data_IF_393673038612
#
_entry.id   IF_393673038612
#
_cell.length_a   1.000
_cell.length_b   1.000
_cell.length_c   1.000
_cell.angle_alpha   90.00
_cell.angle_beta   90.00
_cell.angle_gamma   90.00
#
_symmetry.space_group_name_H-M   'P 1'
#
loop_
_entity.id
_entity.type
_entity.pdbx_description
1 polymer ?
#
# COMPACT_ATOMS: atom_id res chain seq x y z
N UNK A 1 12.49 1.76 30.32
CA UNK A 1 12.07 1.09 29.01
C UNK A 1 12.12 2.47 28.04
N UNK A 2 11.24 3.46 27.91
CA UNK A 2 11.60 4.90 27.91
C UNK A 2 13.15 5.61 27.36
N UNK A 3 13.80 5.38 28.45
CA UNK A 3 15.29 5.41 28.02
C UNK A 3 15.75 4.89 27.06
N UNK A 4 15.58 3.31 26.70
CA UNK A 4 15.60 2.35 25.41
C UNK A 4 15.35 3.37 23.98
N UNK A 5 14.07 3.70 24.11
CA UNK A 5 13.49 4.33 22.98
C UNK A 5 14.27 5.01 22.60
N UNK A 6 14.19 6.65 23.67
CA UNK A 6 14.98 7.99 24.00
C UNK A 6 16.61 7.14 22.97
N UNK A 7 17.01 6.42 23.71
CA UNK A 7 19.05 5.91 22.83
C UNK A 7 18.72 6.06 21.31
N UNK A 8 17.38 4.46 21.35
CA UNK A 8 17.57 4.17 19.66
C UNK A 8 17.27 5.51 18.91
N UNK A 9 16.39 6.62 19.34
CA UNK A 9 15.99 7.82 18.72
C UNK A 9 17.08 8.37 18.52
N UNK A 10 17.95 8.47 19.41
CA UNK A 10 19.36 9.24 19.10
C UNK A 10 20.35 8.49 17.97
N UNK A 11 20.40 7.48 17.79
CA UNK A 11 21.41 6.83 16.92
C UNK A 11 20.91 6.83 15.53
N UNK A 12 20.80 7.58 15.32
CA UNK A 12 20.75 7.57 13.85
C UNK A 12 20.32 7.91 13.09
N UNK A 13 20.67 7.67 13.24
CA UNK A 13 21.35 8.37 12.04
C UNK A 13 20.57 8.00 10.88
N UNK A 14 20.13 8.81 10.53
CA UNK A 14 19.64 9.29 9.33
C UNK A 14 19.51 8.27 8.08
N UNK A 15 20.20 7.20 8.37
CA UNK A 15 21.07 6.40 7.48
C UNK A 15 19.39 5.98 6.46
N UNK A 16 19.16 6.70 5.21
CA UNK A 16 17.98 6.32 4.23
C UNK A 16 18.87 5.32 3.15
N UNK A 17 17.80 4.15 2.61
CA UNK A 17 18.06 3.45 1.37
C UNK A 17 17.17 3.41 0.91
N UNK A 18 17.40 2.90 -0.53
CA UNK A 18 16.22 2.65 -1.94
C UNK A 18 16.80 1.65 -2.04
N UNK A 19 15.54 0.65 -2.13
CA UNK A 19 15.70 -0.47 -2.76
C UNK A 19 14.22 -1.06 -3.70
N UNK A 20 14.32 -1.65 -4.34
CA UNK A 20 13.50 -2.35 -5.72
C UNK A 20 13.86 -3.20 -6.07
N UNK A 21 12.55 -4.18 -6.76
CA UNK A 21 13.24 -5.57 -7.53
C UNK A 21 14.43 -5.47 -8.38
N UNK A 22 15.39 -6.41 -7.88
CA UNK A 22 16.44 -6.23 -9.23
C UNK A 22 16.41 -5.85 -10.67
N UNK A 23 15.36 -6.78 -11.25
CA UNK A 23 15.01 -6.66 -12.67
C UNK A 23 13.69 -5.61 -12.67
N UNK A 24 13.12 -4.59 -13.59
CA UNK A 24 12.03 -4.31 -13.62
C UNK A 24 12.34 -4.30 -15.78
N UNK A 25 10.95 -5.05 -15.89
CA UNK A 25 10.49 -5.53 -17.22
C UNK A 25 9.44 -4.46 -17.58
N UNK A 26 9.42 -4.34 -18.06
CA UNK A 26 8.34 -2.88 -18.74
C UNK A 26 8.14 -2.95 -20.30
N UNK A 27 6.95 -2.92 -20.83
CA UNK A 27 6.48 -2.81 -22.22
C UNK A 27 5.16 -4.11 -22.40
N UNK A 28 4.85 -3.31 -23.13
CA UNK A 28 3.79 -4.88 -24.17
C UNK A 28 4.51 -5.72 -24.35
N UNK A 29 4.08 -7.00 -24.31
CA UNK A 29 4.99 -7.88 -24.63
C UNK A 29 6.52 -8.30 -24.14
N UNK A 30 6.83 -7.75 -23.10
CA UNK A 30 7.91 -8.18 -22.35
C UNK A 30 8.33 -9.41 -21.32
N UNK A 31 6.93 -9.77 -21.53
CA UNK A 31 6.56 -10.85 -20.64
C UNK A 31 7.52 -12.32 -21.07
N UNK A 32 7.30 -12.84 -22.30
CA UNK A 32 8.48 -13.63 -22.69
C UNK A 32 9.81 -13.64 -22.78
N UNK A 33 10.58 -12.15 -22.70
CA UNK A 33 11.62 -11.90 -22.67
C UNK A 33 12.47 -12.02 -21.51
N UNK A 34 11.32 -11.44 -20.17
CA UNK A 34 11.61 -11.56 -18.86
C UNK A 34 12.14 -13.29 -18.91
N UNK A 35 10.70 -13.99 -19.03
CA UNK A 35 11.02 -15.45 -18.62
C UNK A 35 12.10 -15.91 -19.61
N UNK A 36 12.60 -15.98 -20.45
CA UNK A 36 13.74 -16.48 -20.92
C UNK A 36 14.99 -16.37 -19.73
N UNK A 37 14.77 -15.34 -19.23
CA UNK A 37 16.29 -15.18 -18.11
C UNK A 37 16.04 -16.54 -17.22
N UNK A 38 15.03 -16.95 -16.84
CA UNK A 38 14.77 -18.30 -16.00
C UNK A 38 15.88 -19.46 -16.64
N UNK A 39 15.41 -19.88 -17.82
CA UNK A 39 16.32 -20.63 -18.24
C UNK A 39 17.72 -20.36 -18.92
N UNK A 40 17.82 -19.21 -19.47
CA UNK A 40 19.04 -19.24 -20.57
C UNK A 40 20.10 -18.45 -19.13
N UNK A 41 20.07 -17.73 -18.34
CA UNK A 41 20.44 -17.02 -17.54
C UNK A 41 20.63 -18.06 -16.29
N UNK A 42 19.59 -18.19 -15.49
CA UNK A 42 19.46 -18.82 -13.97
C UNK A 42 19.54 -20.56 -14.51
N UNK A 43 18.99 -21.11 -15.24
CA UNK A 43 19.06 -22.63 -15.22
C UNK A 43 17.85 -22.78 -14.36
N UNK A 44 17.04 -22.19 -14.32
CA UNK A 44 15.50 -22.63 -13.66
C UNK A 44 15.28 -23.53 -14.23
N UNK A 45 13.96 -24.36 -13.54
CA UNK A 45 13.67 -25.91 -14.00
C UNK A 45 11.79 -26.17 -13.53
N UNK A 46 11.79 -25.61 -12.24
CA UNK A 46 10.67 -25.59 -12.00
C UNK A 46 9.41 -24.35 -11.33
N UNK A 47 8.74 -23.72 -11.97
CA UNK A 47 7.75 -22.91 -11.89
C UNK A 47 6.64 -23.09 -11.24
N UNK A 48 6.04 -22.28 -9.90
CA UNK A 48 4.98 -22.31 -9.02
C UNK A 48 4.22 -21.06 -9.48
N UNK A 49 3.27 -20.96 -10.35
CA UNK A 49 2.27 -19.77 -10.53
C UNK A 49 1.16 -19.53 -9.46
N UNK A 50 0.88 -18.68 -9.09
CA UNK A 50 0.13 -18.02 -8.20
C UNK A 50 -0.77 -17.22 -8.32
N UNK A 51 -2.29 -17.45 -8.68
CA UNK A 51 -3.11 -16.44 -8.67
C UNK A 51 -5.02 -16.94 -8.79
N UNK A 52 -5.45 -15.53 -8.94
CA UNK A 52 -6.93 -16.09 -8.56
C UNK A 52 -7.42 -17.15 -9.37
N UNK A 53 -9.13 -17.59 -9.29
CA UNK A 53 -9.82 -18.41 -9.81
C UNK A 53 -10.11 -17.85 -11.36
N UNK A 54 -10.26 -16.11 -11.28
CA UNK A 54 -10.61 -15.15 -12.57
C UNK A 54 -10.05 -15.38 -13.21
N UNK A 55 -8.75 -15.31 -12.99
CA UNK A 55 -7.65 -15.15 -14.43
C UNK A 55 -7.10 -16.44 -14.71
N UNK A 56 -6.90 -17.06 -14.07
CA UNK A 56 -7.32 -18.60 -14.41
C UNK A 56 -8.06 -19.23 -15.59
N UNK A 57 -9.38 -18.66 -15.04
CA UNK A 57 -10.38 -19.59 -15.69
C UNK A 57 -10.60 -19.09 -17.26
N UNK A 58 -9.97 -17.36 -17.10
CA UNK A 58 -10.33 -16.47 -18.61
C UNK A 58 -9.06 -16.70 -19.26
N UNK A 59 -7.89 -17.39 -18.64
CA UNK A 59 -6.46 -18.07 -19.61
C UNK A 59 -5.30 -16.96 -19.73
N UNK A 60 -5.32 -16.07 -18.26
CA UNK A 60 -4.28 -15.25 -17.93
C UNK A 60 -2.91 -16.08 -17.72
N UNK A 61 -3.02 -17.24 -17.37
CA UNK A 61 -1.75 -17.80 -16.93
C UNK A 61 -1.33 -18.47 -18.40
N UNK A 62 -2.10 -18.35 -19.49
CA UNK A 62 -1.41 -19.42 -20.97
C UNK A 62 -0.70 -18.66 -21.36
N UNK A 63 -0.28 -17.19 -21.35
CA UNK A 63 1.55 -16.73 -21.93
C UNK A 63 2.37 -17.43 -21.06
N UNK A 64 2.15 -17.32 -19.64
CA UNK A 64 3.17 -17.98 -18.71
C UNK A 64 3.47 -19.32 -19.15
N UNK A 65 2.36 -20.29 -19.03
CA UNK A 65 2.75 -21.59 -19.02
C UNK A 65 2.89 -22.15 -20.82
N UNK A 66 2.44 -21.51 -21.53
CA UNK A 66 2.88 -21.87 -22.84
C UNK A 66 4.63 -21.19 -23.14
N UNK A 67 4.95 -20.23 -22.41
CA UNK A 67 6.18 -19.49 -22.45
C UNK A 67 7.51 -20.71 -21.50
N UNK A 68 6.89 -21.38 -20.56
CA UNK A 68 7.54 -22.13 -19.60
C UNK A 68 7.92 -24.04 -20.34
N UNK A 69 6.84 -23.85 -21.43
CA UNK A 69 6.53 -24.99 -21.84
C UNK A 69 7.49 -25.10 -23.33
N UNK A 70 7.69 -24.11 -23.16
CA UNK A 70 8.67 -23.65 -25.09
C UNK A 70 10.39 -23.83 -24.39
N UNK A 71 10.22 -23.47 -22.58
CA UNK A 71 11.64 -23.79 -22.70
C UNK A 71 11.44 -25.15 -21.65
N UNK A 72 10.77 -25.42 -21.47
CA UNK A 72 10.91 -27.28 -21.40
C UNK A 72 11.24 -27.03 -19.59
N UNK A 73 10.56 -26.06 -18.81
CA UNK A 73 10.32 -25.95 -17.32
C UNK A 73 8.80 -26.41 -16.79
N UNK A 74 9.01 -27.12 -15.93
CA UNK A 74 8.29 -27.83 -15.45
C UNK A 74 7.46 -26.69 -14.47
N UNK A 75 5.86 -27.21 -14.65
CA UNK A 75 4.83 -25.77 -14.07
C UNK A 75 3.84 -26.26 -13.38
N UNK A 76 2.66 -25.62 -12.21
CA UNK A 76 2.06 -26.49 -11.58
C UNK A 76 1.22 -25.02 -11.48
N UNK A 77 0.13 -24.96 -10.94
CA UNK A 77 -0.67 -23.52 -10.67
C UNK A 77 -1.25 -23.81 -9.39
N UNK A 78 -1.27 -22.65 -8.34
CA UNK A 78 -2.48 -22.59 -7.79
C UNK A 78 -3.58 -21.32 -7.79
N UNK A 79 -4.59 -21.36 -7.88
CA UNK A 79 -5.27 -20.80 -8.22
C UNK A 79 -6.45 -19.98 -7.71
N UNK A 80 -6.67 -20.40 -6.33
CA UNK A 80 -7.73 -20.42 -5.72
C UNK A 80 -7.72 -19.00 -4.24
N UNK A 81 -6.71 -18.06 -4.77
CA UNK A 81 -6.31 -17.03 -4.12
C UNK A 81 -7.82 -16.34 -4.06
N UNK A 82 -8.56 -15.68 -3.13
CA UNK A 82 -9.62 -14.73 -2.34
C UNK A 82 -8.74 -13.67 -2.66
N UNK A 83 -9.79 -12.78 -2.87
CA UNK A 83 -10.08 -10.98 -2.81
C UNK A 83 -8.67 -10.73 -1.36
N UNK A 84 -9.36 -11.18 -0.62
CA UNK A 84 -9.08 -10.92 0.68
C UNK A 84 -8.11 -12.49 1.35
N UNK A 85 -6.79 -12.71 1.13
CA UNK A 85 -6.20 -13.60 1.26
C UNK A 85 -5.89 -13.85 2.70
N UNK A 86 -6.59 -15.08 2.77
CA UNK A 86 -6.66 -15.61 4.21
C UNK A 86 -5.21 -16.81 4.69
N UNK A 87 -4.67 -16.62 5.56
CA UNK A 87 -3.81 -17.56 6.22
C UNK A 87 -3.73 -19.17 6.03
N UNK A 88 -5.25 -19.35 6.18
CA UNK A 88 -5.10 -20.88 5.65
C UNK A 88 -4.62 -21.27 4.30
N UNK A 89 -5.21 -20.44 3.31
CA UNK A 89 -5.12 -20.28 1.81
C UNK A 89 -3.61 -20.16 2.01
N UNK A 90 -2.73 -19.44 2.28
CA UNK A 90 -1.28 -19.49 2.34
C UNK A 90 -0.75 -20.33 2.43
N UNK A 91 -1.08 -21.47 3.76
CA UNK A 91 -0.54 -22.43 3.77
C UNK A 91 -0.78 -23.34 3.27
N UNK A 92 -2.07 -23.64 2.68
CA UNK A 92 -2.77 -24.66 1.69
C UNK A 92 -1.62 -24.58 0.51
N UNK A 93 -1.41 -23.16 -0.04
CA UNK A 93 -0.23 -23.33 -0.90
C UNK A 93 0.93 -23.66 -1.06
N UNK A 94 1.38 -22.96 0.38
CA UNK A 94 2.68 -23.49 0.94
C UNK A 94 3.34 -24.91 1.02
N UNK A 95 1.99 -25.76 1.29
CA UNK A 95 2.13 -27.20 0.89
C UNK A 95 2.42 -27.86 -0.26
N UNK A 96 1.69 -27.26 -1.13
CA UNK A 96 1.59 -27.63 -2.37
C UNK A 96 3.11 -26.83 -2.87
N UNK A 97 3.68 -26.04 -2.58
CA UNK A 97 5.18 -25.94 -2.89
C UNK A 97 6.09 -26.87 -2.57
N UNK A 98 5.68 -27.22 -1.21
CA UNK A 98 6.79 -28.17 -0.59
C UNK A 98 6.56 -29.35 -1.30
N UNK A 99 5.18 -29.49 -1.71
CA UNK A 99 5.23 -30.74 -2.68
C UNK A 99 5.79 -30.81 -3.88
N UNK A 100 5.51 -29.44 -4.57
CA UNK A 100 6.51 -29.26 -6.17
C UNK A 100 7.78 -29.19 -5.81
N UNK A 101 8.13 -28.51 -5.18
CA UNK A 101 9.74 -28.12 -4.93
C UNK A 101 9.97 -27.19 -5.92
N UNK A 102 9.38 -26.04 -6.26
CA UNK A 102 9.71 -24.77 -7.05
C UNK A 102 11.05 -24.26 -6.73
N UNK A 103 11.62 -23.76 -7.74
CA UNK A 103 12.87 -22.77 -8.18
C UNK A 103 12.46 -21.57 -8.09
N UNK A 104 11.40 -21.57 -8.53
CA UNK A 104 10.63 -20.38 -9.24
C UNK A 104 9.52 -20.35 -9.22
N UNK A 105 8.90 -19.19 -8.34
CA UNK A 105 7.65 -18.53 -7.91
C UNK A 105 7.23 -17.25 -8.64
N UNK A 106 6.16 -17.80 -9.26
CA UNK A 106 5.03 -16.37 -10.45
C UNK A 106 3.98 -15.88 -10.13
N UNK A 107 3.71 -14.35 -9.46
CA UNK A 107 2.72 -14.30 -8.77
C UNK A 107 2.18 -13.51 -10.10
N UNK A 108 1.03 -13.58 -10.63
CA UNK A 108 -0.39 -13.15 -11.40
C UNK A 108 -1.34 -12.90 -11.29
N UNK A 109 -1.09 -11.01 -11.23
CA UNK A 109 -2.29 -11.27 -10.57
C UNK A 109 -2.54 -9.67 -9.96
N UNK A 110 -3.51 -9.15 -9.18
CA UNK A 110 -3.50 -7.68 -8.29
C UNK A 110 -2.62 -8.05 -6.80
N UNK A 111 -2.88 -7.20 -6.02
CA UNK A 111 -2.35 -6.99 -4.74
C UNK A 111 -2.44 -8.46 -4.07
N UNK A 112 -3.70 -9.03 -3.99
CA UNK A 112 -4.33 -10.09 -3.24
C UNK A 112 -3.32 -11.31 -3.67
N UNK A 113 -3.60 -11.62 -4.76
CA UNK A 113 -2.83 -12.99 -5.84
C UNK A 113 -0.98 -12.61 -5.09
N UNK A 114 -0.34 -11.35 -5.49
CA UNK A 114 1.11 -11.34 -4.76
C UNK A 114 1.31 -11.03 -3.29
N UNK A 115 0.21 -11.19 -2.47
CA UNK A 115 0.57 -11.05 -0.74
C UNK A 115 0.63 -12.27 -0.83
N UNK A 116 -0.63 -12.81 -0.99
CA UNK A 116 -0.50 -14.24 -0.86
C UNK A 116 0.49 -14.91 -1.45
N UNK A 117 1.19 -14.83 -2.49
CA UNK A 117 2.33 -15.78 -3.19
C UNK A 117 3.22 -15.40 -2.30
N UNK A 118 3.80 -13.98 -1.61
CA UNK A 118 4.81 -13.67 -0.79
C UNK A 118 4.61 -14.46 0.37
N UNK A 119 3.62 -14.71 1.13
CA UNK A 119 3.35 -15.26 2.11
C UNK A 119 3.60 -17.08 2.15
N UNK A 120 3.04 -17.31 1.08
CA UNK A 120 3.22 -18.75 0.93
C UNK A 120 4.88 -19.11 -0.01
N UNK A 121 5.27 -17.93 -0.07
CA UNK A 121 6.68 -17.97 -0.28
C UNK A 121 7.78 -18.39 0.82
N UNK A 122 7.34 -17.23 1.69
CA UNK A 122 8.12 -16.89 3.09
C UNK A 122 7.98 -18.97 4.24
N UNK A 123 6.16 -19.17 4.09
CA UNK A 123 6.12 -20.56 4.74
C UNK A 123 6.67 -21.50 3.85
N UNK A 124 7.34 -21.72 2.72
CA UNK A 124 7.75 -22.85 1.98
C UNK A 124 9.66 -22.24 2.57
N UNK A 125 10.01 -21.59 2.24
CA UNK A 125 11.04 -21.34 2.51
C UNK A 125 11.71 -21.31 3.44
N UNK A 126 10.41 -20.88 4.96
CA UNK A 126 11.05 -21.35 6.11
C UNK A 126 9.57 -21.21 7.03
N UNK A 127 9.81 -22.95 6.59
CA UNK A 127 8.08 -23.19 7.62
C UNK A 127 8.00 -23.30 9.30
N UNK A 128 9.95 -22.63 9.56
CA UNK A 128 10.07 -22.78 11.34
C UNK A 128 9.47 -20.98 11.67
N UNK A 129 9.50 -20.20 10.66
CA UNK A 129 8.99 -18.54 11.13
C UNK A 129 7.44 -18.70 11.96
N UNK A 130 7.64 -18.28 13.07
CA UNK A 130 6.45 -18.29 13.36
C UNK A 130 5.84 -16.54 13.22
N UNK A 131 4.76 -16.86 12.67
CA UNK A 131 4.01 -15.87 11.93
C UNK A 131 3.51 -14.28 12.55
N UNK A 132 3.60 -14.50 13.81
CA UNK A 132 3.03 -13.79 14.62
C UNK A 132 4.23 -12.80 14.97
N UNK A 133 5.71 -13.13 14.75
CA UNK A 133 6.38 -12.86 15.08
C UNK A 133 6.99 -11.59 14.05
N UNK A 134 6.75 -12.38 12.73
CA UNK A 134 7.06 -11.53 11.62
C UNK A 134 5.58 -10.28 11.57
N UNK A 135 4.27 -10.01 11.81
CA UNK A 135 3.76 -9.63 11.40
C UNK A 135 3.78 -8.14 12.90
N UNK A 136 4.68 -8.74 13.80
CA UNK A 136 5.52 -7.43 14.84
C UNK A 136 5.19 -6.30 14.23
N UNK A 137 4.66 -4.86 14.59
CA UNK A 137 4.30 -3.98 15.08
C UNK A 137 6.23 -2.95 14.34
N UNK A 138 6.66 -1.92 14.20
CA UNK A 138 7.76 -1.09 13.94
C UNK A 138 7.34 -0.29 13.72
N UNK A 139 8.21 1.09 14.00
CA UNK A 139 8.54 2.20 13.46
C UNK A 139 8.64 2.87 12.49
N UNK A 140 9.90 2.50 12.15
CA UNK A 140 10.60 2.04 10.74
C UNK A 140 10.74 0.51 10.45
N UNK A 141 10.60 0.17 9.47
CA UNK A 141 11.22 -0.85 8.97
C UNK A 141 12.88 -1.25 9.05
N UNK A 142 13.64 -0.48 8.77
CA UNK A 142 14.95 -0.67 9.21
C UNK A 142 15.49 -0.83 10.44
N UNK A 143 14.40 -0.56 10.89
CA UNK A 143 14.82 -1.04 12.60
C UNK A 143 14.11 -2.36 13.55
N UNK A 144 13.91 -2.81 12.75
CA UNK A 144 12.82 -3.86 13.62
C UNK A 144 13.91 -4.70 14.59
N UNK A 145 12.83 -5.03 15.78
CA UNK A 145 13.18 -6.00 16.36
C UNK A 145 13.77 -7.32 16.74
N UNK A 146 12.88 -7.95 15.24
CA UNK A 146 12.73 -9.57 14.75
C UNK A 146 13.38 -9.09 13.57
N UNK A 147 13.71 -10.20 13.36
CA UNK A 147 14.96 -10.52 12.13
C UNK A 147 14.36 -10.95 11.54
N UNK A 148 13.55 -10.52 10.41
CA UNK A 148 12.75 -11.60 8.95
C UNK A 148 13.62 -12.66 8.23
N UNK A 149 13.46 -14.05 8.23
CA UNK A 149 14.53 -14.69 7.71
C UNK A 149 14.69 -14.22 6.24
N UNK A 150 16.27 -14.37 5.83
CA UNK A 150 16.75 -14.35 4.10
C UNK A 150 15.90 -15.14 3.10
N UNK A 151 15.10 -14.49 2.16
CA UNK A 151 14.50 -14.83 1.38
C UNK A 151 15.60 -15.10 0.19
N UNK A 152 14.75 -16.23 -0.45
CA UNK A 152 15.07 -16.51 -2.11
C UNK A 152 15.98 -17.62 -2.29
N UNK A 153 16.45 -18.14 -1.49
CA UNK A 153 17.50 -19.58 -1.14
C UNK A 153 16.77 -20.63 -2.15
N UNK A 154 15.47 -20.90 -1.99
CA UNK A 154 14.84 -21.74 -2.62
C UNK A 154 14.09 -21.43 -3.85
N UNK A 155 13.71 -20.07 -3.72
CA UNK A 155 12.87 -20.18 -5.11
C UNK A 155 13.03 -18.58 -5.29
N UNK A 156 13.45 -18.08 -6.90
CA UNK A 156 13.45 -17.04 -7.45
C UNK A 156 11.84 -16.29 -7.59
N UNK A 157 11.74 -15.17 -7.02
CA UNK A 157 10.31 -15.02 -7.11
C UNK A 157 9.77 -13.45 -7.63
N UNK A 158 9.66 -14.11 -8.77
CA UNK A 158 8.34 -13.14 -10.03
C UNK A 158 7.29 -12.34 -10.04
N UNK A 159 6.84 -11.36 -9.71
CA UNK A 159 5.56 -10.55 -9.51
C UNK A 159 5.08 -9.97 -11.28
N UNK A 160 3.73 -10.59 -11.81
CA UNK A 160 3.52 -10.02 -12.60
C UNK A 160 1.65 -9.43 -12.42
N UNK A 161 1.71 -7.86 -12.61
CA UNK A 161 0.28 -7.52 -12.21
C UNK A 161 -0.20 -7.22 -13.29
N UNK A 162 -1.58 -7.03 -12.64
CA UNK A 162 -2.82 -7.14 -13.41
C UNK A 162 -3.53 -6.10 -13.67
N UNK A 163 -3.50 -5.34 -12.44
CA UNK A 163 -3.93 -4.12 -11.98
C UNK A 163 -2.80 -2.70 -12.12
N UNK A 164 -3.20 -1.54 -12.05
CA UNK A 164 -2.60 -0.50 -12.44
C UNK A 164 -2.15 0.16 -11.11
N UNK A 165 -2.45 0.21 -9.65
CA UNK A 165 -2.64 0.97 -8.44
C UNK A 165 -1.70 0.51 -7.52
N UNK A 166 -1.99 -1.13 -7.02
CA UNK A 166 -0.89 -1.63 -5.73
C UNK A 166 0.45 -1.37 -5.83
N UNK A 167 1.21 -1.31 -6.61
CA UNK A 167 2.71 -1.15 -7.07
C UNK A 167 2.73 -2.97 -6.03
N UNK A 168 2.66 -3.68 -5.62
CA UNK A 168 2.82 -4.58 -5.10
C UNK A 168 4.00 -5.67 -5.38
N UNK A 169 3.88 -5.60 -7.12
CA UNK A 169 5.03 -6.23 -7.77
C UNK A 169 6.26 -5.24 -7.59
N UNK A 170 6.79 -4.25 -6.96
CA UNK A 170 8.10 -3.35 -6.03
C UNK A 170 7.72 -3.32 -4.68
N UNK A 171 7.10 -3.78 -3.91
CA UNK A 171 6.72 -3.65 -2.18
C UNK A 171 7.12 -4.68 -1.55
N UNK A 172 7.89 -4.85 -0.21
CA UNK A 172 8.18 -5.44 0.67
C UNK A 172 6.95 -5.55 1.33
N UNK A 173 5.82 -5.58 1.23
CA UNK A 173 4.96 -5.78 1.66
C UNK A 173 3.68 -6.39 1.32
N UNK A 174 3.05 -7.54 2.01
CA UNK A 174 1.83 -8.18 1.84
C UNK A 174 0.84 -8.48 3.21
N UNK A 175 -0.02 -8.45 3.19
CA UNK A 175 -1.69 -7.92 3.78
C UNK A 175 -1.93 -9.79 3.68
N UNK A 176 -2.57 -9.90 5.12
CA UNK A 176 -3.01 -11.50 5.11
C UNK A 176 -4.04 -11.05 6.10
N UNK A 177 -4.95 -11.87 6.18
CA UNK A 177 -6.22 -12.31 7.24
C UNK A 177 -6.04 -13.75 7.79
N UNK A 178 -5.90 -13.20 8.99
CA UNK A 178 -6.18 -14.39 9.96
C UNK A 178 -7.85 -14.63 10.07
N UNK A 179 -8.28 -16.31 9.77
CA UNK A 179 -9.46 -16.14 9.22
C UNK A 179 -10.26 -16.55 10.64
N UNK A 180 -9.50 -16.72 11.46
CA UNK A 180 -9.55 -17.22 13.47
C UNK A 180 -10.01 -15.83 14.20
N UNK A 181 -9.03 -14.78 13.63
CA UNK A 181 -9.43 -13.46 14.67
C UNK A 181 -10.00 -12.71 13.86
N UNK A 182 -10.31 -12.56 12.22
CA UNK A 182 -10.83 -12.05 11.39
C UNK A 182 -9.94 -10.65 11.19
N UNK A 183 -8.81 -10.87 11.66
CA UNK A 183 -7.57 -9.30 12.04
C UNK A 183 -6.93 -9.89 11.04
N UNK A 184 -6.67 -8.57 10.00
CA UNK A 184 -5.36 -8.30 8.55
C UNK A 184 -4.32 -8.07 9.14
N UNK A 185 -3.31 -8.81 8.91
CA UNK A 185 -1.95 -8.39 9.46
C UNK A 185 -1.07 -7.85 7.89
N UNK A 186 -0.28 -6.95 7.95
CA UNK A 186 0.25 -6.13 7.58
C UNK A 186 1.85 -7.10 7.73
N UNK A 187 2.19 -7.34 7.00
CA UNK A 187 3.76 -8.21 6.91
C UNK A 187 4.43 -7.31 6.14
N UNK A 188 5.49 -6.53 6.09
CA UNK A 188 6.33 -5.58 6.18
C UNK A 188 7.77 -6.29 6.11
N UNK A 189 8.62 -6.54 5.06
CA UNK A 189 10.10 -6.49 5.17
C UNK A 189 10.69 -6.64 3.74
N UNK A 190 11.75 -5.85 3.72
CA UNK A 190 12.68 -6.03 2.44
C UNK A 190 12.88 -7.06 1.88
N UNK A 191 12.72 -8.24 2.95
CA UNK A 191 13.08 -9.40 2.10
C UNK A 191 11.63 -10.27 1.33
N UNK A 192 10.44 -9.84 1.62
CA UNK A 192 9.36 -9.84 0.63
C UNK A 192 9.66 -8.85 -0.83
N UNK A 193 10.41 -8.11 -0.95
CA UNK A 193 10.81 -7.65 -1.73
C UNK A 193 10.70 -8.75 -3.34
N UNK A 194 9.81 -8.67 -4.29
CA UNK A 194 10.16 -9.61 -5.00
C UNK A 194 11.29 -9.76 -5.68
N UNK A 195 12.00 -10.05 -6.45
CA UNK A 195 13.27 -10.47 -6.90
C UNK A 195 13.24 -9.76 -8.54
N UNK A 196 12.03 -10.33 -9.32
CA UNK A 196 11.53 -9.23 -10.25
C UNK A 196 10.36 -9.07 -10.56
N UNK A 197 10.19 -7.85 -11.35
CA UNK A 197 8.70 -7.79 -11.52
C UNK A 197 8.71 -7.62 -13.01
N UNK A 198 6.94 -8.04 -14.15
CA UNK A 198 7.20 -8.08 -15.08
C UNK A 198 5.97 -7.24 -15.28
N UNK A 199 6.42 -5.83 -16.06
CA UNK A 199 5.30 -5.12 -16.02
C UNK A 199 4.68 -5.11 -17.81
N UNK A 200 3.85 -6.36 -17.89
CA UNK A 200 3.76 -6.49 -19.28
C UNK A 200 1.79 -5.86 -19.60
N UNK A 201 2.02 -5.00 -20.42
CA UNK A 201 0.89 -4.48 -20.54
C UNK A 201 -0.22 -5.12 -21.41
N UNK A 202 -0.06 -5.90 -21.62
CA UNK A 202 -1.03 -7.04 -21.93
C UNK A 202 -1.99 -7.37 -20.70
N UNK A 203 -1.50 -7.88 -20.09
CA UNK A 203 -2.47 -8.04 -18.46
C UNK A 203 -3.11 -6.74 -17.75
N UNK A 204 -3.36 -5.84 -18.34
CA UNK A 204 -3.82 -4.70 -18.18
C UNK A 204 -4.97 -4.29 -19.02
N UNK A 205 -4.75 -4.74 -20.29
CA UNK A 205 -5.99 -4.25 -21.38
C UNK A 205 -7.01 -4.48 -20.84
N UNK A 206 -7.69 -5.76 -19.77
CA UNK A 206 -8.91 -5.82 -19.63
C UNK A 206 -9.54 -5.38 -18.83
N UNK A 207 -8.56 -4.42 -17.67
CA UNK A 207 -8.79 -4.15 -16.59
C UNK A 207 -10.67 -3.27 -16.71
N UNK A 208 -11.41 -3.77 -16.00
CA UNK A 208 -12.92 -2.80 -16.19
C UNK A 208 -12.58 -1.48 -15.64
N UNK A 209 -13.87 -0.51 -15.85
CA UNK A 209 -13.63 0.73 -15.59
C UNK A 209 -13.42 0.86 -14.03
N UNK A 210 -14.26 0.09 -13.65
CA UNK A 210 -14.55 0.42 -11.82
C UNK A 210 -12.64 0.08 -11.14
N UNK A 211 -12.43 -1.23 -11.46
CA UNK A 211 -11.34 -1.62 -10.87
C UNK A 211 -10.09 -0.08 -11.34
N UNK A 212 -10.07 0.05 -12.81
CA UNK A 212 -9.19 1.11 -13.72
C UNK A 212 -9.42 2.18 -12.56
N UNK A 213 -10.70 3.20 -12.16
CA UNK A 213 -10.59 4.15 -11.09
C UNK A 213 -10.06 3.61 -9.80
N UNK A 214 -10.67 2.82 -9.50
CA UNK A 214 -10.45 2.63 -7.85
C UNK A 214 -8.35 2.55 -8.06
N UNK A 215 -8.18 1.58 -8.53
CA UNK A 215 -6.63 1.44 -9.01
C UNK A 215 -5.73 2.53 -9.09
N UNK A 216 -6.28 3.62 -10.29
CA UNK A 216 -5.46 4.55 -10.17
C UNK A 216 -5.44 5.56 -9.17
N UNK A 217 -7.06 5.87 -8.46
CA UNK A 217 -6.94 6.84 -7.75
C UNK A 217 -5.38 6.57 -6.21
N UNK A 218 -5.91 5.55 -6.06
CA UNK A 218 -4.98 4.74 -5.08
C UNK A 218 -3.74 5.01 -5.72
N UNK A 219 -3.32 4.46 -6.50
CA UNK A 219 -1.80 5.24 -6.84
C UNK A 219 -1.30 6.93 -6.99
N UNK A 220 -2.80 7.93 -6.37
CA UNK A 220 -2.84 8.74 -6.82
C UNK A 220 -2.19 9.02 -5.35
N UNK A 221 -2.86 8.10 -4.46
CA UNK A 221 -2.60 8.20 -2.81
C UNK A 221 -1.56 7.64 -2.99
N UNK A 222 -0.68 6.72 -3.21
CA UNK A 222 0.51 6.49 -2.77
C UNK A 222 1.50 7.34 -3.31
N UNK A 223 1.43 7.89 -4.28
CA UNK A 223 2.41 8.95 -4.73
C UNK A 223 2.47 10.12 -3.78
N UNK A 224 1.03 10.60 -3.41
CA UNK A 224 1.01 12.21 -2.40
C UNK A 224 1.91 11.88 -1.19
N UNK A 225 1.06 10.59 -0.50
CA UNK A 225 1.63 9.81 1.14
C UNK A 225 2.98 9.89 0.93
N UNK A 226 3.88 8.99 -0.14
CA UNK A 226 5.18 9.26 -0.23
C UNK A 226 6.03 9.85 -0.02
N UNK A 227 5.50 11.32 -0.61
CA UNK A 227 5.96 12.54 -1.21
C UNK A 227 6.11 13.17 0.22
N UNK A 228 4.82 13.24 0.70
CA UNK A 228 4.91 14.01 2.29
C UNK A 228 5.08 13.06 3.06
N UNK A 229 5.72 11.67 3.21
CA UNK A 229 5.64 11.27 3.89
C UNK A 229 7.15 11.06 4.94
N UNK A 230 7.33 10.43 6.32
CA UNK A 230 8.68 11.20 7.03
C UNK A 230 10.07 10.07 6.59
N UNK A 231 9.78 9.36 6.04
CA UNK A 231 11.01 8.87 5.01
C UNK A 231 10.96 8.84 3.75
N UNK A 232 10.84 10.01 3.52
CA UNK A 232 10.71 10.35 1.90
C UNK A 232 12.25 10.90 1.68
N UNK A 233 12.78 10.49 0.49
CA UNK A 233 13.88 11.28 -0.02
C UNK A 233 13.85 11.64 -1.43
N UNK A 234 15.12 12.05 -1.90
CA UNK A 234 15.33 12.75 -3.73
C UNK A 234 14.95 11.76 -4.40
N UNK A 235 14.94 10.38 -4.38
CA UNK A 235 14.88 9.25 -5.16
C UNK A 235 13.15 8.87 -4.87
N UNK A 236 12.48 8.92 -3.64
CA UNK A 236 11.13 8.36 -4.42
C UNK A 236 10.26 9.63 -4.19
N UNK A 237 11.04 10.97 -3.92
CA UNK A 237 10.10 12.19 -4.41
C UNK A 237 10.20 12.27 -5.97
N UNK A 238 11.09 11.81 -6.43
CA UNK A 238 11.46 11.73 -8.48
C UNK A 238 10.05 11.22 -8.65
N UNK A 239 10.24 9.62 -8.17
CA UNK A 239 9.30 8.84 -8.66
C UNK A 239 7.56 9.04 -8.35
N UNK A 240 7.35 9.71 -7.25
CA UNK A 240 6.01 10.74 -6.88
C UNK A 240 5.55 11.49 -8.01
N UNK A 241 6.40 12.28 -8.09
CA UNK A 241 5.89 13.46 -9.06
C UNK A 241 6.28 12.96 -10.57
N UNK A 242 6.88 12.08 -10.67
CA UNK A 242 6.62 11.51 -12.33
C UNK A 242 5.48 10.41 -12.22
N UNK A 243 5.37 9.70 -11.41
CA UNK A 243 4.25 9.06 -11.01
C UNK A 243 2.43 9.89 -11.35
N UNK A 244 2.45 10.95 -10.57
CA UNK A 244 1.56 12.01 -10.46
C UNK A 244 1.27 12.44 -11.98
N UNK A 245 1.88 13.29 -12.72
CA UNK A 245 2.27 13.73 -13.65
C UNK A 245 1.41 12.83 -14.74
N UNK A 246 1.94 11.38 -14.79
CA UNK A 246 1.49 10.12 -15.64
C UNK A 246 -0.13 9.66 -14.99
N UNK A 247 -0.47 10.11 -13.66
CA UNK A 247 -1.42 9.21 -13.63
C UNK A 247 -2.59 10.42 -13.92
N UNK A 248 -2.36 11.44 -13.95
CA UNK A 248 -3.26 13.09 -14.15
C UNK A 248 -3.70 13.01 -15.43
N UNK A 249 -2.46 12.53 -16.35
CA UNK A 249 -2.72 12.59 -17.31
C UNK A 249 -3.18 11.75 -18.34
N UNK A 250 -3.26 10.46 -17.81
CA UNK A 250 -3.48 9.10 -18.81
C UNK A 250 -4.55 8.08 -17.78
N UNK A 251 -5.16 8.54 -16.33
CA UNK A 251 -6.10 7.25 -15.65
C UNK A 251 -7.34 8.01 -16.47
N UNK A 252 -7.78 9.49 -16.77
CA UNK A 252 -8.92 9.69 -17.44
C UNK A 252 -8.79 8.72 -18.97
N UNK A 253 -8.16 8.86 -19.83
CA UNK A 253 -7.72 7.89 -21.08
C UNK A 253 -8.27 5.92 -20.97
N UNK A 254 -7.48 5.83 -19.80
CA UNK A 254 -7.63 4.52 -19.75
C UNK A 254 -9.02 3.97 -18.74
N UNK A 255 -9.73 4.89 -18.17
CA UNK A 255 -11.22 4.83 -17.55
C UNK A 255 -11.88 5.09 -19.03
N UNK A 256 -11.79 5.38 -19.92
CA UNK A 256 -12.11 5.84 -21.02
C UNK A 256 -12.89 4.97 -22.20
N UNK A 257 -11.29 4.53 -22.51
CA UNK A 257 -10.96 4.04 -23.49
C UNK A 257 -9.76 2.64 -23.32
N UNK A 258 -9.77 2.00 -22.04
CA UNK A 258 -8.57 1.42 -21.72
C UNK A 258 -8.82 0.14 -22.04
N UNK A 259 -9.45 -0.48 -23.16
CA UNK A 259 -9.55 -1.83 -23.84
C UNK A 259 -8.76 -1.58 -25.34
N UNK A 260 -8.56 -0.37 -25.66
CA UNK A 260 -7.94 -0.22 -26.57
C UNK A 260 -6.58 0.81 -26.79
N UNK A 261 -6.77 1.84 -25.90
CA UNK A 261 -5.63 2.29 -25.50
C UNK A 261 -4.63 1.90 -24.78
N UNK A 262 -3.91 1.39 -25.97
CA UNK A 262 -2.46 0.44 -25.07
C UNK A 262 -1.91 1.65 -24.32
N UNK A 263 -1.19 2.79 -24.97
CA UNK A 263 -0.55 3.95 -24.19
C UNK A 263 -0.84 4.38 -23.24
N UNK A 264 -2.36 4.15 -22.69
CA UNK A 264 -2.95 5.04 -21.25
C UNK A 264 -2.38 4.11 -20.48
N UNK A 265 -3.04 2.51 -21.15
CA UNK A 265 -2.75 1.20 -20.48
C UNK A 265 -1.24 0.95 -19.44
N UNK A 266 -0.77 1.54 -20.85
CA UNK A 266 1.17 1.29 -20.35
C UNK A 266 1.88 2.00 -19.69
N UNK A 267 0.99 3.33 -19.37
CA UNK A 267 0.83 4.51 -18.85
C UNK A 267 1.18 4.43 -17.61
N UNK A 268 -0.17 4.01 -17.27
CA UNK A 268 -0.84 4.12 -15.67
C UNK A 268 -0.33 2.57 -15.25
N UNK A 269 0.15 1.56 -15.61
CA UNK A 269 1.13 0.71 -15.45
C UNK A 269 2.29 0.76 -14.69
N UNK A 270 3.30 1.55 -15.60
CA UNK A 270 4.71 2.58 -15.32
C UNK A 270 4.53 3.52 -13.83
N UNK A 271 3.17 4.36 -13.96
CA UNK A 271 2.97 5.48 -13.04
C UNK A 271 2.57 4.65 -11.43
N UNK A 272 1.41 3.44 -11.93
CA UNK A 272 1.26 2.89 -10.41
C UNK A 272 2.90 2.07 -9.87
N UNK A 273 4.19 1.50 -11.10
CA UNK A 273 5.04 0.42 -10.28
C UNK A 273 5.64 1.73 -9.72
N UNK A 274 5.57 3.17 -10.13
CA UNK A 274 6.58 3.88 -9.92
C UNK A 274 6.38 4.75 -8.24
N UNK A 275 4.94 4.91 -8.37
CA UNK A 275 4.28 5.13 -6.86
C UNK A 275 4.55 3.81 -6.26
N UNK A 276 4.32 2.52 -6.37
CA UNK A 276 4.80 0.98 -5.60
C UNK A 276 6.43 1.58 -5.07
N UNK A 277 7.12 1.88 -6.30
CA UNK A 277 8.95 2.01 -5.76
C UNK A 277 9.13 3.42 -4.74
N UNK A 278 7.88 4.51 -4.73
CA UNK A 278 8.17 5.68 -3.67
C UNK A 278 7.91 5.26 -2.55
N UNK A 279 6.42 4.43 -2.34
CA UNK A 279 6.07 3.76 -1.13
C UNK A 279 6.71 3.24 -0.17
N UNK A 280 7.18 2.28 -1.27
CA UNK A 280 8.12 0.81 -0.60
C UNK A 280 9.49 1.85 0.11
N UNK A 281 9.98 3.20 0.02
CA UNK A 281 11.26 2.99 0.44
C UNK A 281 10.88 4.32 1.24
N UNK A 282 9.53 5.07 0.82
CA UNK A 282 8.90 6.22 1.33
C UNK A 282 8.03 6.02 3.22
N UNK A 283 7.09 5.12 2.66
CA UNK A 283 6.11 4.64 3.58
C UNK A 283 5.24 5.35 2.95
N UNK A 284 3.83 5.32 3.59
CA UNK A 284 2.68 5.86 3.78
C UNK A 284 1.98 6.53 4.89
N UNK A 285 0.66 7.22 4.78
CA UNK A 285 0.27 7.61 5.82
C UNK A 285 -0.52 7.62 6.30
N UNK A 286 -1.57 8.15 7.22
CA UNK A 286 -2.78 7.81 7.56
C UNK A 286 -4.38 7.75 7.15
N UNK A 287 -3.95 8.35 6.01
CA UNK A 287 -5.01 8.34 4.20
C UNK A 287 -5.14 6.80 4.47
N UNK A 288 -4.06 6.11 3.83
CA UNK A 288 -4.11 4.50 4.09
C UNK A 288 -4.83 3.99 5.87
N UNK A 289 -4.09 4.24 6.40
CA UNK A 289 -4.56 3.77 7.83
C UNK A 289 -5.99 3.83 7.80
N UNK A 290 -6.73 4.75 7.87
CA UNK A 290 -7.98 4.84 7.39
C UNK A 290 -8.78 4.28 6.75
N UNK A 291 -8.09 4.08 5.12
CA UNK A 291 -8.70 3.28 4.10
C UNK A 291 -9.03 2.07 4.31
N UNK A 292 -7.87 1.27 5.22
CA UNK A 292 -7.64 -0.40 5.87
C UNK A 292 -9.10 -0.62 6.42
N UNK A 293 -9.68 0.51 7.37
CA UNK A 293 -10.69 0.50 8.47
C UNK A 293 -11.76 0.55 7.50
N UNK A 294 -11.82 1.25 6.80
CA UNK A 294 -13.48 1.51 5.72
C UNK A 294 -13.37 0.47 4.76
N UNK A 295 -12.17 -0.41 4.34
CA UNK A 295 -12.45 -1.50 3.72
C UNK A 295 -12.66 -2.94 4.70
N UNK A 296 -11.66 -2.92 5.96
CA UNK A 296 -12.27 -4.03 6.62
C UNK A 296 -13.88 -3.97 7.17
N UNK A 297 -14.14 -2.67 7.87
CA UNK A 297 -15.69 -2.89 7.70
C UNK A 297 -16.83 -2.84 7.48
N UNK A 298 -16.30 -1.99 6.26
CA UNK A 298 -17.77 -1.45 5.20
C UNK A 298 -17.30 -1.96 4.08
N UNK A 299 -16.83 -3.05 3.42
CA UNK A 299 -16.33 -3.56 2.25
C UNK A 299 -16.17 -2.95 1.18
N UNK A 300 -15.53 -1.25 1.55
CA UNK A 300 -15.07 -0.64 0.10
C UNK A 300 -14.34 -1.02 -0.23
N UNK A 301 -14.37 -0.64 -1.78
CA UNK A 301 -13.14 -1.55 -2.38
C UNK A 301 -11.14 -0.43 -2.15
N UNK A 302 -10.28 -0.70 -2.05
CA UNK A 302 -9.25 -0.09 -0.96
C UNK A 302 -8.76 1.03 -2.01
N UNK A 303 -8.40 1.70 -3.14
CA UNK A 303 -8.40 2.76 -3.62
C UNK A 303 -9.86 3.79 -3.74
N UNK A 304 -10.84 2.99 -3.73
CA UNK A 304 -12.56 3.85 -3.33
C UNK A 304 -11.95 4.18 -2.02
N UNK A 305 -11.71 3.60 -0.86
CA UNK A 305 -11.93 4.25 -0.08
C UNK A 305 -10.48 5.28 0.61
N UNK A 306 -9.84 5.24 0.04
CA UNK A 306 -8.34 6.05 0.08
C UNK A 306 -9.11 7.32 -0.79
N UNK A 307 -9.30 6.88 -2.25
CA UNK A 307 -10.48 8.56 -2.69
C UNK A 307 -10.99 9.39 -1.79
N UNK A 308 -11.70 8.24 -1.35
CA UNK A 308 -12.53 9.47 -0.09
C UNK A 308 -12.04 9.57 1.04
N UNK A 309 -11.21 9.92 1.55
CA UNK A 309 -10.16 10.08 2.85
C UNK A 309 -8.97 11.00 2.63
N UNK A 310 -8.96 11.08 1.10
CA UNK A 310 -7.53 12.00 0.69
C UNK A 310 -7.52 13.46 0.65
N UNK A 311 -8.81 13.95 0.86
CA UNK A 311 -8.71 15.43 0.64
C UNK A 311 -8.51 15.71 2.33
N UNK A 312 -9.62 15.00 2.95
CA UNK A 312 -9.17 15.47 4.74
C UNK A 312 -7.84 15.10 5.13
N UNK A 313 -7.52 14.34 4.80
CA UNK A 313 -6.05 14.46 5.20
C UNK A 313 -4.89 15.23 4.72
N UNK A 314 -5.49 15.13 3.07
CA UNK A 314 -4.48 16.62 2.49
C UNK A 314 -4.38 17.92 3.56
N UNK A 315 -5.96 18.11 4.35
CA UNK A 315 -6.09 19.72 4.38
C UNK A 315 -5.87 18.92 6.57
N UNK A 316 -5.83 18.13 6.66
CA UNK A 316 -5.21 18.05 8.37
C UNK A 316 -3.56 17.72 8.26
N UNK A 317 -2.44 17.33 7.20
CA UNK A 317 -1.44 17.38 7.30
C UNK A 317 -0.88 18.46 6.95
N UNK A 318 -1.60 19.86 6.06
CA UNK A 318 -1.44 20.61 5.62
C UNK A 318 -1.44 22.12 7.10
N UNK A 319 -2.55 21.76 7.62
CA UNK A 319 -2.35 22.36 8.91
C UNK A 319 -1.52 22.72 9.83
N UNK A 320 -1.30 23.88 10.18
CA UNK A 320 -0.24 24.08 10.93
C UNK A 320 0.01 22.99 12.72
N UNK A 321 0.79 22.63 12.76
CA UNK A 321 0.90 21.28 13.95
C UNK A 321 1.64 22.07 15.02
N UNK A 322 0.62 22.15 16.37
CA UNK A 322 1.02 22.23 17.48
C UNK A 322 2.45 21.52 17.49
N UNK A 323 3.47 22.55 18.45
CA UNK A 323 4.32 22.13 19.12
C UNK A 323 4.89 20.63 19.79
N UNK A 324 3.38 20.00 20.02
CA UNK A 324 3.24 18.61 20.81
C UNK A 324 3.81 17.10 19.96
N UNK A 325 4.36 17.63 18.62
CA UNK A 325 5.08 16.69 17.84
C UNK A 325 6.93 16.87 17.70
N UNK A 326 7.06 17.60 18.44
CA UNK A 326 8.66 17.69 18.62
C UNK A 326 9.42 16.31 19.49
N UNK A 327 8.99 15.57 19.65
CA UNK A 327 9.32 14.08 20.73
C UNK A 327 10.98 13.48 19.69
N UNK A 328 10.78 13.31 17.86
CA UNK A 328 11.74 13.27 17.66
C UNK A 328 12.10 13.70 16.52
N UNK A 329 13.06 14.10 15.97
CA UNK A 329 13.84 15.27 15.26
C UNK A 329 13.90 14.93 13.70
N UNK A 330 12.99 14.11 13.12
CA UNK A 330 12.45 13.46 12.27
C UNK A 330 10.73 14.44 11.93
N UNK A 331 10.42 15.08 13.32
CA UNK A 331 9.05 15.83 13.39
C UNK A 331 9.49 17.22 13.76
N UNK A 332 10.69 17.98 13.55
CA UNK A 332 10.62 18.76 13.68
C UNK A 332 10.71 19.61 12.58
N UNK A 333 9.47 20.73 12.42
CA UNK A 333 8.97 20.97 11.48
C UNK A 333 8.03 20.30 10.09
N UNK A 334 7.47 19.70 10.10
CA UNK A 334 6.89 19.11 8.85
C UNK A 334 6.69 20.29 7.84
N UNK A 335 6.96 20.40 6.78
CA UNK A 335 6.85 21.09 5.81
C UNK A 335 5.70 20.97 4.89
N UNK A 336 4.76 20.13 5.38
CA UNK A 336 3.60 19.15 4.38
C UNK A 336 3.02 20.12 3.71
N UNK A 337 2.90 21.52 4.04
CA UNK A 337 1.86 22.12 3.27
C UNK A 337 2.74 22.68 2.08
N UNK A 338 4.07 22.98 1.56
CA UNK A 338 5.15 23.64 1.13
C UNK A 338 5.34 21.91 0.34
N UNK A 339 5.09 20.59 0.62
CA UNK A 339 5.15 19.77 0.19
C UNK A 339 4.39 19.34 -0.68
N UNK A 340 3.11 19.75 -0.28
CA UNK A 340 1.76 19.55 -1.48
C UNK A 340 1.63 20.77 -2.48
N UNK A 341 2.45 21.84 -2.10
CA UNK A 341 2.57 23.03 -3.47
C UNK A 341 3.79 22.67 -3.95
N UNK A 342 4.70 22.03 -4.15
CA UNK A 342 5.33 21.17 -4.86
C UNK A 342 4.84 20.39 -5.98
N UNK A 343 3.95 19.56 -5.42
CA UNK A 343 3.17 18.59 -6.29
C UNK A 343 2.44 19.49 -7.24
N UNK A 344 1.28 20.18 -6.72
CA UNK A 344 0.40 21.57 -7.21
C UNK A 344 1.77 22.27 -8.53
N UNK A 345 2.80 22.82 -8.04
CA UNK A 345 3.76 23.12 -9.14
C UNK A 345 4.02 21.99 -10.12
N UNK A 346 4.66 20.94 -9.49
CA UNK A 346 4.74 19.56 -10.46
C UNK A 346 3.64 19.33 -11.99
N UNK A 347 2.47 19.67 -11.21
CA UNK A 347 1.20 19.26 -11.73
C UNK A 347 1.16 20.45 -13.11
N UNK A 348 1.51 22.13 -12.88
CA UNK A 348 1.21 23.15 -13.40
C UNK A 348 -0.22 23.26 -12.79
N UNK A 349 -0.54 23.38 -11.59
CA UNK A 349 -1.65 23.70 -11.40
C UNK A 349 -2.46 25.36 -10.72
N UNK A 350 -1.11 25.98 -11.11
CA UNK A 350 -1.41 27.18 -10.89
C UNK A 350 -1.48 27.34 -9.10
N UNK A 351 -1.11 28.90 -9.00
CA UNK A 351 -1.42 29.52 -7.55
C UNK A 351 -0.22 30.05 -6.64
N UNK A 352 -0.51 31.27 -5.96
CA UNK A 352 0.41 32.20 -5.62
C UNK A 352 1.20 32.19 -4.22
N UNK A 353 0.15 31.76 -3.32
CA UNK A 353 0.86 30.52 -2.25
C UNK A 353 0.65 29.45 -1.86
N UNK A 354 1.09 28.81 -1.40
CA UNK A 354 1.47 27.66 -0.84
C UNK A 354 -0.26 27.11 -0.86
N UNK A 355 -1.33 27.71 0.39
CA UNK A 355 -2.62 27.38 0.52
C UNK A 355 -3.17 27.65 -0.77
N UNK A 356 -2.84 28.48 -1.72
CA UNK A 356 -3.77 28.11 -3.17
C UNK A 356 -3.34 26.89 -3.62
N UNK A 357 -1.99 26.76 -3.28
CA UNK A 357 -1.36 25.88 -4.27
C UNK A 357 -1.63 24.42 -3.74
N UNK A 358 -2.56 24.21 -2.30
CA UNK A 358 -3.03 23.21 -1.58
C UNK A 358 -4.48 22.85 -2.18
N UNK A 359 -5.38 24.23 -2.54
CA UNK A 359 -6.69 23.97 -2.89
C UNK A 359 -6.86 23.72 -4.30
N UNK A 360 -5.85 24.03 -5.15
CA UNK A 360 -5.14 23.53 -6.46
C UNK A 360 -5.37 22.14 -6.61
N UNK A 361 -4.59 21.85 -5.56
CA UNK A 361 -3.91 20.13 -6.00
C UNK A 361 -5.45 19.48 -5.18
N UNK A 362 -5.83 19.64 -4.43
CA UNK A 362 -7.28 19.34 -4.20
C UNK A 362 -8.17 19.25 -4.76
N UNK A 363 -8.42 20.28 -5.87
CA UNK A 363 -9.76 20.20 -6.62
C UNK A 363 -9.17 19.75 -7.90
N UNK A 364 -8.09 19.37 -8.22
CA UNK A 364 -7.57 18.85 -9.23
C UNK A 364 -7.98 17.23 -9.23
N UNK A 365 -7.32 16.55 -7.80
CA UNK A 365 -7.68 15.40 -7.34
C UNK A 365 -9.01 15.28 -7.23
N UNK A 366 -10.05 15.99 -7.07
CA UNK A 366 -11.52 15.68 -7.04
C UNK A 366 -12.21 16.10 -8.68
N UNK A 367 -11.77 16.80 -9.64
CA UNK A 367 -12.27 16.87 -10.75
C UNK A 367 -11.70 15.28 -11.21
N UNK A 368 -10.81 14.95 -11.01
CA UNK A 368 -9.92 13.67 -11.32
C UNK A 368 -10.90 12.09 -10.95
N UNK A 369 -11.42 12.20 -9.70
CA UNK A 369 -11.81 11.31 -8.84
C UNK A 369 -13.03 11.64 -9.62
N UNK A 370 -13.96 12.85 -10.02
CA UNK A 370 -15.47 13.08 -10.90
C UNK A 370 -14.94 12.26 -11.89
N UNK A 371 -13.92 12.53 -12.61
CA UNK A 371 -13.58 11.78 -14.14
C UNK A 371 -14.15 10.42 -14.15
N UNK A 372 -13.49 9.60 -13.38
CA UNK A 372 -13.71 8.11 -13.32
C UNK A 372 -14.47 7.37 -12.43
N UNK A 373 -15.59 8.99 -11.90
CA UNK A 373 -16.87 7.96 -11.46
C UNK A 373 -17.05 7.59 -10.16
N UNK A 374 -15.60 7.92 -9.08
CA UNK A 374 -15.49 8.23 -7.73
C UNK A 374 -16.40 9.19 -7.31
N UNK A 375 -17.21 8.78 -6.65
CA UNK A 375 -18.77 9.43 -5.46
C UNK A 375 -17.56 10.10 -4.30
N UNK A 376 -18.26 11.24 -4.06
CA UNK A 376 -17.79 12.21 -3.69
C UNK A 376 -17.74 11.90 -1.71
N UNK A 377 -19.06 10.79 -1.28
CA UNK A 377 -19.00 10.75 0.31
C UNK A 377 -18.60 9.51 0.40
N UNK A 378 -18.96 9.20 2.02
CA UNK A 378 -18.90 7.67 1.71
C UNK A 378 -20.24 7.00 2.08
N UNK A 379 -21.41 8.13 1.90
CA UNK A 379 -22.51 7.91 2.30
C UNK A 379 -23.36 7.54 0.95
N UNK A 380 -22.59 7.99 0.00
CA UNK A 380 -22.92 7.93 -1.43
C UNK A 380 -22.90 6.67 -1.85
N UNK A 381 -21.64 5.67 -1.27
CA UNK A 381 -21.49 4.37 -1.35
C UNK A 381 -22.98 3.69 -1.09
N UNK A 382 -23.13 4.15 -0.42
CA UNK A 382 -25.01 3.38 0.31
C UNK A 382 -24.56 2.68 1.58
N UNK A 383 -23.60 3.16 2.44
CA UNK A 383 -23.84 2.67 3.72
C UNK A 383 -24.04 3.65 5.13
N UNK A 384 -24.91 2.93 5.22
CA UNK A 384 -25.79 2.95 6.44
C UNK A 384 -24.99 3.59 7.73
N UNK A 385 -25.55 4.99 8.00
CA UNK A 385 -25.26 5.94 8.98
C UNK A 385 -25.11 5.66 10.10
N UNK A 386 -26.16 4.53 10.83
CA UNK A 386 -26.22 3.70 11.80
C UNK A 386 -25.03 3.04 11.69
N UNK A 387 -24.74 2.11 10.97
CA UNK A 387 -23.65 1.07 11.19
C UNK A 387 -22.26 1.59 10.88
N UNK A 388 -22.17 2.77 10.27
CA UNK A 388 -20.95 3.44 10.46
C UNK A 388 -20.87 4.61 12.05
N UNK A 389 -21.69 4.66 12.09
CA UNK A 389 -21.23 5.44 13.84
C UNK A 389 -21.24 4.26 15.01
N UNK A 390 -21.61 3.10 14.58
CA UNK A 390 -21.55 2.02 15.29
C UNK A 390 -20.52 1.74 15.50
N UNK A 391 -19.46 1.53 14.40
CA UNK A 391 -18.03 1.06 14.28
C UNK A 391 -17.21 1.96 14.19
N UNK A 392 -17.54 3.67 14.22
CA UNK A 392 -16.59 4.57 13.97
C UNK A 392 -15.22 4.70 14.67
N UNK A 393 -16.11 4.31 16.57
CA UNK A 393 -15.25 4.22 17.20
C UNK A 393 -13.63 3.55 17.44
N UNK A 394 -14.12 1.96 17.03
CA UNK A 394 -13.54 0.92 16.58
C UNK A 394 -12.33 0.99 15.33
N UNK A 395 -13.11 1.68 14.52
CA UNK A 395 -12.35 2.19 13.22
C UNK A 395 -11.39 3.21 13.57
N UNK A 396 -11.76 4.40 14.33
CA UNK A 396 -10.40 5.42 14.89
C UNK A 396 -9.45 4.76 15.86
N UNK A 397 -9.90 3.95 16.56
CA UNK A 397 -8.70 2.68 17.35
C UNK A 397 -7.60 2.52 16.42
N UNK A 398 -8.47 1.48 15.89
CA UNK A 398 -7.69 0.83 15.02
C UNK A 398 -6.91 1.40 13.56
N UNK A 399 -7.56 2.84 12.87
CA UNK A 399 -6.47 3.32 12.37
C UNK A 399 -5.43 4.18 12.65
N UNK A 400 -5.66 4.56 14.10
CA UNK A 400 -4.66 5.47 14.98
C UNK A 400 -3.69 4.45 15.50
N UNK A 401 -3.54 3.14 15.53
CA UNK A 401 -2.89 2.10 15.78
C UNK A 401 -1.91 1.31 14.39
N UNK A 402 -2.51 1.41 13.26
CA UNK A 402 -2.32 0.96 12.26
C UNK A 402 -0.66 1.44 11.85
N UNK A 403 -0.29 0.38 11.08
CA UNK A 403 1.59 0.86 10.50
C UNK A 403 2.12 1.89 9.70
N UNK A 404 0.65 2.37 8.78
CA UNK A 404 1.51 3.33 8.27
C UNK A 404 0.99 4.87 9.03
N UNK A 405 0.08 4.47 9.95
CA UNK A 405 0.25 5.90 10.72
C UNK A 405 1.24 6.67 11.15
N UNK A 406 2.27 5.76 11.57
CA UNK A 406 3.61 6.35 11.79
C UNK A 406 4.48 6.83 10.95
N UNK A 407 4.03 6.50 9.39
CA UNK A 407 4.88 7.61 8.66
C UNK A 407 4.22 9.01 8.56
N UNK A 408 3.36 9.10 8.45
CA UNK A 408 2.37 10.37 7.98
C UNK A 408 2.91 11.91 8.63
N UNK A 409 3.17 12.60 8.47
CA UNK A 409 4.39 13.54 8.35
C UNK A 409 3.46 14.31 9.56
N UNK A 410 2.24 14.37 10.11
CA UNK A 410 1.53 15.04 11.36
C UNK A 410 1.34 13.86 12.06
N UNK A 411 1.33 13.53 13.22
CA UNK A 411 0.89 12.56 14.03
C UNK A 411 -0.61 12.44 14.39
N UNK A 412 -1.60 11.70 13.95
CA UNK A 412 -3.02 12.31 14.69
C UNK A 412 -3.32 12.39 15.63
N UNK A 413 -4.34 12.68 16.26
CA UNK A 413 -5.14 12.63 17.47
C UNK A 413 -6.09 11.62 17.16
N UNK A 414 -6.68 10.48 18.28
CA UNK A 414 -7.86 10.00 17.65
C UNK A 414 -9.11 10.90 17.17
N UNK A 415 -9.51 11.69 18.08
CA UNK A 415 -10.25 12.88 17.81
C UNK A 415 -10.36 13.47 16.60
N UNK A 416 -9.45 13.53 16.14
CA UNK A 416 -8.69 14.01 14.80
C UNK A 416 -9.27 13.11 13.55
N UNK A 417 -8.99 11.52 13.99
CA UNK A 417 -9.18 10.90 13.01
C UNK A 417 -10.43 10.41 12.52
N UNK A 418 -11.29 10.24 14.28
CA UNK A 418 -12.65 10.08 14.38
C UNK A 418 -13.45 11.41 12.95
N UNK A 419 -12.84 12.28 13.33
CA UNK A 419 -13.03 14.05 12.31
C UNK A 419 -13.16 14.22 11.27
N UNK A 420 -12.34 13.20 10.55
CA UNK A 420 -11.74 12.90 9.35
C UNK A 420 -12.73 12.07 9.12
N UNK A 421 -13.30 10.98 9.40
CA UNK A 421 -14.04 10.37 9.01
C UNK A 421 -15.63 10.57 8.93
N UNK A 422 -15.78 11.06 10.07
CA UNK A 422 -17.08 11.92 9.88
C UNK A 422 -17.25 13.09 9.19
N UNK A 423 -16.35 13.16 8.47
CA UNK A 423 -16.14 14.73 7.51
C UNK A 423 -16.30 14.03 6.12
N UNK A 424 -15.49 13.06 6.06
CA UNK A 424 -15.99 12.26 4.33
C UNK A 424 -16.87 11.36 4.36
N UNK A 425 -17.59 11.43 5.45
CA UNK A 425 -18.87 10.56 5.47
C UNK A 425 -20.33 11.45 5.20
N UNK A 426 -20.06 12.83 5.73
CA UNK A 426 -21.24 14.05 5.69
C UNK A 426 -20.82 15.05 4.71
N UNK A 427 -20.09 14.87 3.74
CA UNK A 427 -19.20 15.59 3.05
C UNK A 427 -18.82 17.06 3.55
N UNK A 428 -18.47 17.26 4.67
CA UNK A 428 -17.77 17.90 5.24
C UNK A 428 -16.07 18.17 4.99
N UNK A 429 -15.41 19.47 5.24
CA UNK A 429 -14.12 19.67 5.17
C UNK A 429 -13.11 19.43 6.60
N UNK A 430 -12.27 19.28 6.67
CA UNK A 430 -11.30 19.45 7.95
C UNK A 430 -11.05 20.96 8.25
N UNK A 431 -11.53 21.57 9.33
CA UNK A 431 -11.26 22.73 9.73
C UNK A 431 -10.57 22.84 10.82
N UNK A 432 -9.16 22.97 11.03
CA UNK A 432 -8.57 23.07 12.55
C UNK A 432 -9.23 23.75 13.79
N UNK A 433 -9.80 24.92 13.63
CA UNK A 433 -10.43 25.78 14.18
C UNK A 433 -11.62 25.73 15.06
N UNK A 434 -12.33 24.18 14.31
CA UNK A 434 -13.61 23.51 14.77
C UNK A 434 -13.43 22.63 15.69
N UNK A 435 -12.05 22.43 15.77
CA UNK A 435 -11.54 21.46 16.76
C UNK A 435 -11.63 21.79 18.38
N UNK A 436 -12.39 21.42 19.06
CA UNK A 436 -12.42 21.41 20.72
C UNK A 436 -11.09 21.41 21.15
N UNK A 437 -10.42 22.85 21.38
CA UNK A 437 -8.48 22.42 22.18
C UNK A 437 -8.69 21.86 23.36
N UNK A 438 -9.97 22.50 24.25
CA UNK A 438 -9.98 21.53 25.69
C UNK A 438 -10.26 20.48 26.20
N UNK A 439 -10.79 19.30 25.35
CA UNK A 439 -11.02 18.09 25.35
C UNK A 439 -9.74 17.26 25.35
N UNK A 440 -9.05 17.70 24.37
CA UNK A 440 -7.81 16.70 23.83
C UNK A 440 -6.44 17.02 24.68
N UNK A 441 -6.64 17.97 25.85
CA UNK A 441 -5.41 17.99 26.64
C UNK A 441 -5.59 17.26 27.91
N UNK A 442 -6.96 16.96 28.68
CA UNK A 442 -6.98 15.90 29.23
C UNK A 442 -7.25 14.56 29.46
N UNK A 443 -8.30 14.14 28.20
CA UNK A 443 -8.21 12.20 27.93
C UNK A 443 -7.39 11.66 27.48
N UNK A 444 -6.45 12.16 26.17
CA UNK A 444 -5.77 11.55 25.63
C UNK A 444 -4.63 11.26 26.23
N UNK A 445 -3.86 12.23 27.27
CA UNK A 445 -2.96 11.76 28.01
C UNK A 445 -2.84 10.50 29.48
N UNK A 446 -4.59 10.55 29.55
CA UNK A 446 -4.62 9.81 30.48
C UNK A 446 -4.85 8.34 30.08
N UNK A 447 -6.00 8.14 28.51
CA UNK A 447 -6.10 6.65 27.92
C UNK A 447 -5.49 6.14 27.40
N UNK A 448 -4.78 6.91 26.70
CA UNK A 448 -3.21 6.49 25.69
C UNK A 448 -1.88 6.07 26.63
N UNK A 449 -1.78 6.59 28.16
CA UNK A 449 -0.72 5.98 28.82
C UNK A 449 -1.34 4.72 29.83
N UNK A 450 -2.73 4.63 30.20
CA UNK A 450 -3.67 3.82 30.59
C UNK A 450 -3.07 2.35 29.88
N UNK A 451 -3.95 2.72 28.51
CA UNK A 451 -3.79 1.63 27.64
C UNK A 451 -2.31 0.78 27.16
N UNK A 452 -1.15 1.68 26.87
CA UNK A 452 -0.32 1.27 27.49
C UNK A 452 -0.19 0.71 28.32
N UNK A 453 -0.35 1.07 29.37
CA UNK A 453 0.18 0.33 31.11
C UNK A 453 -0.71 -0.85 31.15
N UNK A 454 -1.64 -0.55 30.90
CA UNK A 454 -2.46 -2.37 31.23
C UNK A 454 -1.98 -3.35 29.97
N UNK A 455 -1.78 -3.00 28.84
CA UNK A 455 -1.35 -4.21 28.23
C UNK A 455 0.35 -4.55 28.59
N UNK A 456 1.06 -3.83 28.77
CA UNK A 456 2.23 -3.90 29.41
C UNK A 456 2.04 -4.55 30.82
N UNK A 457 1.21 -4.91 31.60
CA UNK A 457 0.71 -5.80 32.76
C UNK A 457 0.12 -7.31 32.67
N UNK A 458 -0.79 -7.04 31.53
CA UNK A 458 -1.04 -8.81 30.89
C UNK A 458 0.23 -9.54 30.55
N UNK A 459 1.38 -8.75 29.69
CA UNK A 459 2.26 -9.90 29.42
C UNK A 459 3.21 -10.65 30.30
N UNK A 460 2.96 -9.43 31.56
CA UNK A 460 3.99 -9.89 32.96
C UNK A 460 2.92 -11.29 33.55
N UNK A 461 2.25 -11.49 33.07
CA UNK A 461 1.28 -12.69 33.98
C UNK A 461 0.69 -13.81 33.20
N UNK A 462 1.91 -14.11 32.13
CA UNK A 462 2.10 -15.98 31.34
C UNK A 462 3.00 -16.38 31.76
#
# INVERSE_FOLDING_TARGET
HLINIKTVAERRENMLWFRAPEKIYIKKGCLPVALDELKNVMGKKRAFIVTDSFLYQNGYTKPITDKLDEMGIVHTTFFNVEPDPTLASAKEGAAQMTAFQPDTIIALGGGSAMDAAKIMWVLYEHPEADFMDMAMRFIDIRKRVYTFPKMGEKAYFIAVPTSAGTGSEVTPFAVITDEKSGVKYPLADYELLPDMAIIDTDFHMSAPKGLTAASGIDAVTHAVEAYAAMLATDYTDGLAKQALQTIFEYLPRAYENGQTDVEAREKMANAATMAGMAFANAFLGVCHSMAHKLGAFHHLPHGVANALMIEEVLRFNAAEAPAKMGTFSQYDHPHTLARYAEIADCLNLGGNTDEEKLENLIKAINELKAKVGIKDTIKDYGIDEKAFLDNLDEMTEQAFDDQCTGANPRYPLMSEIKQMYLNAYYGKHFVEAEMPAKEIEGNVKADAVKAVYNKGKKSNRA
#
